data_IF_030336912495
#
_entry.id   IF_030336912495
#
_cell.length_a   1.000
_cell.length_b   1.000
_cell.length_c   1.000
_cell.angle_alpha   90.00
_cell.angle_beta   90.00
_cell.angle_gamma   90.00
#
_symmetry.space_group_name_H-M   'P 1'
#
loop_
_entity.id
_entity.type
_entity.pdbx_description
1 polymer ?
#
# COMPACT_ATOMS: atom_id res chain seq x y z
N UNK A 1 -2.60 -11.82 22.61
CA UNK A 1 -3.36 -10.99 21.33
C UNK A 1 -4.28 -11.99 21.79
N UNK A 2 -5.80 -10.94 21.07
CA UNK A 2 -6.71 -11.62 20.60
C UNK A 2 -6.17 -11.91 19.10
N UNK A 3 -6.85 -12.54 18.47
CA UNK A 3 -6.85 -13.33 16.80
C UNK A 3 -7.08 -12.04 16.39
N UNK A 4 -8.23 -11.63 16.34
CA UNK A 4 -8.62 -10.27 15.52
C UNK A 4 -7.91 -9.24 15.35
N UNK A 5 -6.96 -9.10 16.56
CA UNK A 5 -6.50 -7.66 15.88
C UNK A 5 -4.66 -8.09 15.90
N UNK A 6 -4.44 -9.37 15.68
CA UNK A 6 -3.03 -9.80 15.21
C UNK A 6 -2.66 -9.26 13.17
N UNK A 7 -3.83 -8.72 12.89
CA UNK A 7 -3.42 -8.55 11.23
C UNK A 7 -2.58 -6.76 12.13
N UNK A 8 -3.39 -5.57 12.67
CA UNK A 8 -3.23 -4.34 12.96
C UNK A 8 -1.34 -4.57 14.05
N UNK A 9 -1.64 -5.46 14.49
CA UNK A 9 -0.10 -5.97 15.39
C UNK A 9 1.20 -5.85 14.64
N UNK A 10 0.80 -6.78 13.41
CA UNK A 10 1.58 -7.69 12.16
C UNK A 10 1.89 -5.83 11.02
N UNK A 11 0.81 -5.07 10.88
CA UNK A 11 1.24 -3.88 10.49
C UNK A 11 2.18 -2.77 11.22
N UNK A 12 2.07 -2.79 12.44
CA UNK A 12 2.29 -1.83 13.32
C UNK A 12 4.41 -2.60 13.75
N UNK A 13 4.28 -3.81 13.19
CA UNK A 13 5.66 -4.00 13.20
C UNK A 13 6.40 -4.06 11.98
N UNK A 14 5.60 -4.39 10.77
CA UNK A 14 6.37 -3.95 9.58
C UNK A 14 6.25 -3.32 9.19
N UNK A 15 5.62 -1.73 9.62
CA UNK A 15 6.00 -0.29 9.67
C UNK A 15 7.31 -0.14 10.37
N UNK A 16 7.67 -0.09 11.48
CA UNK A 16 8.83 0.07 12.58
C UNK A 16 9.93 -0.98 12.23
N UNK A 17 9.76 -1.88 11.37
CA UNK A 17 11.08 -3.07 11.29
C UNK A 17 10.97 -3.71 12.52
N UNK A 18 10.04 -3.72 13.08
CA UNK A 18 10.26 -4.58 14.94
C UNK A 18 10.65 -5.77 14.79
N UNK A 19 11.86 -6.13 14.84
CA UNK A 19 12.21 -8.27 15.29
C UNK A 19 11.89 -8.64 16.42
N UNK A 20 10.68 -9.57 16.30
CA UNK A 20 10.05 -10.38 17.39
C UNK A 20 10.30 -11.91 17.29
N UNK A 21 11.28 -12.43 16.49
CA UNK A 21 11.61 -13.71 16.38
C UNK A 21 13.11 -13.65 16.50
N UNK A 22 13.98 -13.74 17.07
CA UNK A 22 15.47 -13.32 16.92
C UNK A 22 16.22 -14.87 15.88
N UNK A 23 15.46 -15.78 15.90
CA UNK A 23 15.67 -16.97 15.01
C UNK A 23 14.87 -16.56 13.67
N UNK A 24 14.49 -15.46 13.29
CA UNK A 24 13.68 -15.90 12.16
C UNK A 24 14.41 -15.28 10.36
N UNK A 25 15.91 -14.87 10.58
CA UNK A 25 17.04 -14.64 9.94
C UNK A 25 17.51 -16.34 9.89
N UNK A 26 17.60 -17.06 10.56
CA UNK A 26 18.46 -18.22 10.35
C UNK A 26 17.52 -19.13 9.74
N UNK A 27 16.18 -18.98 9.80
CA UNK A 27 14.90 -20.01 9.32
C UNK A 27 14.85 -20.00 8.19
N UNK A 28 14.49 -19.28 7.31
CA UNK A 28 13.55 -18.89 6.29
C UNK A 28 14.52 -19.05 4.97
N UNK A 29 15.55 -20.05 5.01
CA UNK A 29 16.39 -19.89 3.85
C UNK A 29 16.59 -21.38 3.41
N UNK A 30 16.66 -21.56 2.06
CA UNK A 30 16.57 -23.23 1.18
C UNK A 30 18.08 -23.29 0.80
N UNK A 31 18.36 -24.11 0.98
CA UNK A 31 20.11 -24.21 0.63
C UNK A 31 20.15 -26.10 -0.40
N UNK A 32 20.96 -26.24 -1.07
CA UNK A 32 21.43 -27.63 -1.48
C UNK A 32 21.89 -28.42 -0.54
N UNK A 33 21.60 -29.69 -0.76
CA UNK A 33 22.32 -30.67 -0.30
C UNK A 33 23.76 -30.79 -0.29
N UNK A 34 24.62 -30.94 0.84
CA UNK A 34 25.73 -30.88 0.99
C UNK A 34 26.49 -30.13 0.35
N UNK A 35 26.01 -28.68 0.55
CA UNK A 35 26.78 -27.48 0.10
C UNK A 35 27.48 -27.21 0.80
N UNK A 36 28.84 -27.03 1.41
CA UNK A 36 29.35 -26.29 2.30
C UNK A 36 29.92 -24.54 1.80
N UNK A 37 29.98 -24.44 0.55
CA UNK A 37 30.19 -23.05 0.07
C UNK A 37 28.57 -22.49 0.12
N UNK A 38 27.42 -22.89 0.10
CA UNK A 38 26.31 -22.16 0.04
C UNK A 38 26.08 -22.13 1.71
N UNK A 39 26.48 -22.99 2.59
CA UNK A 39 25.90 -22.95 4.54
C UNK A 39 26.94 -21.71 4.63
N UNK A 40 28.30 -21.41 3.85
CA UNK A 40 29.00 -20.39 4.61
C UNK A 40 28.71 -19.14 3.84
N UNK A 41 27.99 -18.88 3.11
CA UNK A 41 27.32 -17.76 2.73
C UNK A 41 25.94 -17.33 3.14
N UNK A 42 25.04 -18.58 3.76
CA UNK A 42 24.09 -18.46 4.26
C UNK A 42 24.80 -17.47 5.51
N UNK A 43 25.74 -18.46 6.64
CA UNK A 43 26.12 -18.21 7.68
C UNK A 43 26.63 -16.63 6.89
N UNK A 44 27.40 -16.27 7.01
CA UNK A 44 27.82 -14.67 6.94
C UNK A 44 26.61 -13.64 6.25
N UNK A 45 25.71 -13.90 5.76
CA UNK A 45 24.52 -13.05 4.78
C UNK A 45 23.46 -12.75 6.31
N UNK A 46 23.68 -13.99 7.11
CA UNK A 46 22.70 -13.96 8.45
C UNK A 46 23.22 -13.13 9.45
N UNK A 47 24.60 -13.31 9.69
CA UNK A 47 25.45 -12.35 10.70
C UNK A 47 25.16 -10.82 10.06
N UNK A 48 25.36 -10.86 8.71
CA UNK A 48 25.15 -9.34 8.23
C UNK A 48 23.81 -8.54 8.34
N UNK A 49 22.70 -9.33 8.51
CA UNK A 49 21.16 -9.54 8.80
C UNK A 49 21.10 -8.75 10.28
N UNK A 50 21.54 -9.77 10.94
CA UNK A 50 21.91 -9.92 12.63
C UNK A 50 22.28 -7.88 12.82
N UNK A 51 23.76 -8.02 12.37
CA UNK A 51 24.21 -6.83 12.56
C UNK A 51 23.52 -5.76 12.09
N UNK A 52 22.61 -5.22 11.16
CA UNK A 52 21.85 -4.23 10.73
C UNK A 52 20.64 -4.39 11.56
N UNK A 53 20.14 -5.37 12.27
CA UNK A 53 18.69 -5.43 12.85
C UNK A 53 18.01 -5.87 11.77
N UNK A 54 18.28 -6.37 10.42
CA UNK A 54 17.36 -6.57 9.08
C UNK A 54 15.79 -7.57 9.70
N UNK A 55 14.81 -7.14 9.40
CA UNK A 55 13.78 -7.65 9.71
C UNK A 55 13.27 -8.50 8.28
N UNK A 56 13.12 -9.69 8.12
CA UNK A 56 12.69 -10.92 7.27
C UNK A 56 12.00 -11.44 7.29
N UNK A 57 10.88 -10.96 7.80
CA UNK A 57 9.54 -11.60 8.19
C UNK A 57 8.70 -11.50 6.97
N UNK A 58 8.06 -12.98 6.32
CA UNK A 58 7.21 -13.28 5.17
C UNK A 58 8.12 -13.23 4.16
N UNK A 59 9.84 -12.97 4.15
CA UNK A 59 10.34 -13.71 2.80
C UNK A 59 11.22 -14.76 3.18
N UNK A 60 11.70 -15.81 2.08
CA UNK A 60 12.36 -16.54 2.28
C UNK A 60 13.17 -16.83 1.23
N UNK A 61 14.66 -16.71 1.75
CA UNK A 61 16.02 -16.68 0.56
C UNK A 61 15.94 -18.23 0.11
N UNK A 62 16.99 -17.98 -1.04
CA UNK A 62 17.20 -19.17 -1.60
C UNK A 62 18.73 -19.26 -1.81
N UNK A 63 19.62 -19.68 -1.90
CA UNK A 63 21.50 -19.96 -2.60
C UNK A 63 20.85 -21.31 -3.45
N UNK A 64 21.44 -20.75 -4.68
CA UNK A 64 21.56 -21.94 -5.42
C UNK A 64 22.89 -21.36 -6.26
N UNK A 65 24.15 -22.50 -5.77
CA UNK A 65 25.08 -22.78 -5.99
C UNK A 65 25.43 -23.81 -7.54
N UNK A 66 24.59 -24.28 -7.80
CA UNK A 66 24.32 -25.07 -8.74
C UNK A 66 23.15 -24.46 -10.21
N UNK A 67 23.50 -24.60 -11.29
CA UNK A 67 22.67 -24.25 -12.80
C UNK A 67 21.23 -25.03 -12.36
N UNK A 68 21.10 -26.38 -11.98
CA UNK A 68 20.30 -27.14 -12.37
C UNK A 68 19.00 -27.05 -10.34
N UNK A 69 19.36 -26.34 -9.81
CA UNK A 69 18.75 -26.12 -8.53
C UNK A 69 17.21 -26.08 -8.46
N UNK A 70 16.57 -27.17 -7.87
CA UNK A 70 15.20 -26.90 -7.58
C UNK A 70 14.53 -26.17 -6.75
N UNK A 71 15.61 -25.64 -6.08
CA UNK A 71 15.18 -24.79 -4.84
C UNK A 71 14.63 -23.40 -5.34
N UNK A 72 13.48 -22.93 -4.18
CA UNK A 72 12.49 -21.91 -4.55
C UNK A 72 12.61 -20.89 -3.20
N UNK A 73 12.12 -19.55 -3.30
CA UNK A 73 12.08 -18.43 -2.78
C UNK A 73 11.87 -16.93 -2.76
N UNK A 74 11.41 -16.38 -2.12
CA UNK A 74 10.73 -15.01 -2.72
C UNK A 74 11.92 -14.15 -3.08
N UNK A 75 13.40 -14.60 -2.72
CA UNK A 75 14.34 -13.96 -2.81
C UNK A 75 15.68 -14.89 -3.49
N UNK A 76 16.38 -15.30 -4.82
CA UNK A 76 17.07 -16.12 -4.49
C UNK A 76 18.79 -15.55 -5.02
N UNK A 77 19.63 -16.11 -4.57
CA UNK A 77 20.66 -15.71 -4.71
C UNK A 77 21.00 -16.89 -5.73
N UNK A 78 21.48 -16.19 -6.84
CA UNK A 78 22.21 -17.88 -7.77
C UNK A 78 23.59 -17.29 -8.10
N UNK A 79 24.56 -18.32 -7.62
CA UNK A 79 25.48 -18.12 -8.73
C UNK A 79 25.96 -18.78 -9.69
N UNK A 80 26.88 -17.58 -10.37
CA UNK A 80 27.11 -17.70 -11.90
C UNK A 80 28.21 -18.32 -12.08
N UNK A 81 28.19 -19.56 -12.89
CA UNK A 81 29.16 -20.58 -13.12
C UNK A 81 30.16 -20.03 -14.23
N UNK A 82 31.73 -19.34 -13.61
CA UNK A 82 32.66 -19.19 -14.26
C UNK A 82 33.82 -20.14 -13.62
N UNK A 83 34.33 -20.70 -14.91
CA UNK A 83 35.44 -21.62 -14.81
C UNK A 83 37.43 -21.19 -14.02
N UNK A 84 36.93 -20.41 -15.07
CA UNK A 84 38.30 -19.34 -15.49
C UNK A 84 38.53 -18.16 -14.21
N UNK A 85 37.44 -17.62 -14.06
CA UNK A 85 37.63 -16.19 -12.62
C UNK A 85 37.94 -17.33 -11.68
N UNK A 86 39.03 -16.14 -10.97
CA UNK A 86 39.20 -16.18 -9.24
C UNK A 86 38.15 -15.88 -8.80
N UNK A 87 37.34 -14.93 -8.84
CA UNK A 87 36.42 -14.30 -8.04
C UNK A 87 35.00 -14.99 -8.88
N UNK A 88 34.28 -14.94 -7.46
CA UNK A 88 32.84 -15.79 -7.78
C UNK A 88 31.71 -14.68 -8.09
N UNK A 89 31.47 -14.90 -9.12
CA UNK A 89 30.17 -13.72 -9.02
C UNK A 89 28.79 -13.90 -9.34
N UNK A 90 28.22 -13.28 -8.56
CA UNK A 90 26.04 -13.68 -8.37
C UNK A 90 25.47 -13.14 -8.85
N UNK A 91 24.47 -13.51 -8.99
CA UNK A 91 22.81 -12.48 -9.19
C UNK A 91 21.92 -12.81 -8.31
N UNK A 92 21.21 -11.98 -8.13
CA UNK A 92 19.61 -11.69 -7.10
C UNK A 92 18.60 -11.65 -8.39
N UNK A 93 17.81 -12.63 -8.09
CA UNK A 93 16.16 -12.64 -8.20
C UNK A 93 15.55 -12.17 -7.16
N UNK A 94 14.21 -12.00 -7.41
CA UNK A 94 13.03 -12.01 -6.42
C UNK A 94 12.08 -12.40 -7.22
N UNK A 95 11.09 -13.46 -6.96
CA UNK A 95 9.74 -13.70 -7.23
C UNK A 95 8.96 -12.56 -7.39
N UNK A 96 7.85 -12.13 -8.41
CA UNK A 96 6.90 -11.15 -8.64
C UNK A 96 5.99 -10.72 -7.20
N UNK A 97 6.49 -10.29 -6.64
CA UNK A 97 5.43 -9.38 -5.40
C UNK A 97 5.64 -9.92 -3.99
N UNK A 98 7.32 -10.64 -4.36
CA UNK A 98 8.00 -11.56 -3.50
C UNK A 98 7.10 -12.63 -2.92
N UNK A 99 6.29 -13.17 -3.43
CA UNK A 99 5.49 -14.50 -3.45
C UNK A 99 6.47 -15.98 -3.91
N UNK A 100 6.80 -16.90 -2.86
CA UNK A 100 7.73 -17.81 -3.57
C UNK A 100 7.14 -18.89 -4.13
N UNK A 101 5.71 -18.71 -4.05
CA UNK A 101 4.60 -19.63 -5.15
C UNK A 101 4.58 -19.27 -6.33
N UNK A 102 4.98 -18.22 -6.88
CA UNK A 102 5.29 -18.03 -8.21
C UNK A 102 6.96 -18.42 -8.64
N UNK A 103 6.28 -19.22 -9.65
CA UNK A 103 7.36 -19.07 -11.06
C UNK A 103 8.29 -17.95 -11.47
N UNK A 104 7.43 -16.84 -11.32
CA UNK A 104 7.95 -15.36 -12.06
C UNK A 104 8.88 -14.42 -11.45
N UNK A 105 10.12 -15.13 -11.86
CA UNK A 105 11.29 -14.31 -11.58
C UNK A 105 11.52 -12.86 -12.75
N UNK A 106 11.77 -12.00 -11.41
CA UNK A 106 12.64 -10.40 -12.05
C UNK A 106 14.11 -10.86 -11.54
N UNK A 107 14.79 -10.10 -12.50
CA UNK A 107 16.03 -9.84 -12.43
C UNK A 107 16.44 -8.48 -11.66
N UNK A 108 16.72 -8.70 -10.00
CA UNK A 108 17.20 -7.84 -9.65
C UNK A 108 18.60 -7.37 -9.61
N UNK A 109 19.81 -7.63 -9.71
CA UNK A 109 21.10 -7.18 -10.06
C UNK A 109 21.93 -8.44 -10.32
N UNK A 110 22.83 -8.71 -10.93
CA UNK A 110 23.44 -9.92 -11.61
C UNK A 110 25.24 -9.08 -11.62
N UNK A 111 26.02 -9.83 -11.93
CA UNK A 111 27.87 -9.81 -11.64
C UNK A 111 28.36 -8.82 -10.06
N UNK A 112 27.44 -9.39 -9.33
CA UNK A 112 27.72 -8.95 -7.92
C UNK A 112 29.17 -10.14 -7.44
N UNK A 113 29.90 -9.64 -6.51
CA UNK A 113 30.60 -9.69 -5.68
C UNK A 113 29.75 -10.84 -4.66
N UNK A 114 30.85 -11.39 -3.59
CA UNK A 114 30.24 -12.37 -2.57
C UNK A 114 29.86 -11.12 -1.47
N UNK A 115 31.27 -10.07 -1.46
CA UNK A 115 30.52 -8.99 -0.48
C UNK A 115 29.88 -7.84 -0.14
N UNK A 116 29.56 -8.05 -1.25
CA UNK A 116 28.32 -6.72 -2.34
C UNK A 116 26.79 -7.67 -1.64
N UNK A 117 27.07 -9.10 -1.35
CA UNK A 117 25.62 -9.58 -1.43
C UNK A 117 24.96 -8.79 -0.17
N UNK A 118 25.57 -8.76 0.62
CA UNK A 118 24.78 -8.41 2.38
C UNK A 118 24.07 -7.17 1.80
N UNK A 119 24.75 -5.84 1.20
CA UNK A 119 24.45 -4.86 1.22
C UNK A 119 23.09 -4.58 0.15
N UNK A 120 23.00 -5.29 -1.15
CA UNK A 120 22.03 -5.58 -1.82
C UNK A 120 20.39 -6.10 -0.97
N UNK A 121 21.21 -7.23 -0.77
CA UNK A 121 19.60 -7.74 -0.38
C UNK A 121 19.37 -7.38 1.11
N UNK A 122 19.82 -6.43 1.80
CA UNK A 122 19.57 -5.38 2.82
C UNK A 122 18.41 -4.56 1.86
N UNK A 123 19.06 -3.60 1.34
CA UNK A 123 18.26 -2.80 0.09
C UNK A 123 17.01 -3.50 -0.42
N UNK A 124 17.21 -4.76 -1.07
CA UNK A 124 16.04 -5.09 -1.56
C UNK A 124 14.96 -5.92 -0.20
N UNK A 125 15.34 -5.81 0.73
CA UNK A 125 14.16 -6.53 1.81
C UNK A 125 13.73 -4.66 2.47
N UNK A 126 14.28 -3.83 2.64
CA UNK A 126 13.83 -2.59 2.82
C UNK A 126 12.59 -2.26 1.33
N UNK A 127 13.20 -2.14 0.32
CA UNK A 127 12.33 -1.94 -0.68
C UNK A 127 10.96 -2.84 -0.77
N UNK A 128 10.87 -4.39 -0.43
CA UNK A 128 9.86 -4.89 0.40
C UNK A 128 9.07 -4.33 0.88
N UNK A 129 9.32 -4.10 2.27
CA UNK A 129 8.49 -3.45 2.95
C UNK A 129 8.12 -1.77 3.20
N UNK A 130 8.81 -1.44 2.28
CA UNK A 130 8.68 -0.21 1.77
C UNK A 130 7.07 -0.46 0.83
N UNK A 131 6.84 -1.20 0.02
CA UNK A 131 5.91 -1.56 -1.29
C UNK A 131 4.68 -2.05 0.00
N UNK A 132 5.50 -2.74 0.65
CA UNK A 132 4.00 -3.01 1.78
C UNK A 132 3.46 -2.30 2.44
N UNK A 133 4.24 -1.09 3.29
CA UNK A 133 3.65 0.41 3.81
C UNK A 133 2.64 0.97 2.60
N UNK A 134 3.59 1.59 1.46
CA UNK A 134 2.69 1.95 0.66
C UNK A 134 1.27 1.39 0.38
N UNK A 135 1.07 0.02 -0.22
CA UNK A 135 -0.05 -0.51 -0.71
C UNK A 135 -0.55 -0.30 0.51
N UNK A 136 -0.63 -0.72 2.15
CA UNK A 136 -1.32 -1.15 3.00
C UNK A 136 -1.83 0.54 3.28
N UNK A 137 -1.10 1.63 3.10
CA UNK A 137 -1.51 2.85 3.03
C UNK A 137 -2.73 3.49 2.25
N UNK A 138 -2.51 2.92 0.89
CA UNK A 138 -3.37 2.81 -0.10
C UNK A 138 -4.63 2.23 0.12
N UNK A 139 -4.72 1.33 0.22
CA UNK A 139 -6.17 0.52 1.19
C UNK A 139 -6.41 1.17 2.31
N UNK A 140 -6.17 1.69 3.23
CA UNK A 140 -6.76 2.57 4.19
C UNK A 140 -7.44 4.06 3.35
N UNK A 141 -6.62 4.44 2.89
CA UNK A 141 -7.25 5.69 2.12
C UNK A 141 -8.39 5.60 1.38
N UNK A 142 -8.46 3.93 0.75
CA UNK A 142 -9.83 3.98 0.14
C UNK A 142 -10.91 3.20 1.07
N UNK A 143 -10.60 2.84 2.13
CA UNK A 143 -11.46 2.18 3.30
C UNK A 143 -12.11 3.57 3.95
N UNK A 144 -11.10 4.43 4.30
CA UNK A 144 -11.61 5.62 4.81
C UNK A 144 -12.25 7.16 3.54
N UNK A 145 -12.61 6.93 2.30
CA UNK A 145 -12.89 7.41 1.57
C UNK A 145 -14.14 6.53 1.36
N UNK A 146 -14.23 5.50 1.27
CA UNK A 146 -15.46 4.55 1.34
C UNK A 146 -16.99 5.18 2.42
N UNK A 147 -15.74 4.78 3.81
CA UNK A 147 -16.63 5.47 5.17
C UNK A 147 -17.15 6.87 4.61
N UNK A 148 -16.45 8.00 4.60
CA UNK A 148 -16.84 9.02 3.90
C UNK A 148 -18.04 9.35 2.79
N UNK A 149 -18.19 8.86 2.55
CA UNK A 149 -19.22 8.49 1.14
C UNK A 149 -20.43 7.72 1.15
N UNK A 150 -20.41 6.65 2.59
CA UNK A 150 -21.47 6.25 3.09
C UNK A 150 -22.00 6.90 4.29
N UNK A 151 -21.34 7.67 5.19
CA UNK A 151 -21.63 9.03 6.10
C UNK A 151 -22.19 9.88 5.76
N UNK A 152 -21.59 10.12 4.40
CA UNK A 152 -22.39 11.44 4.18
C UNK A 152 -23.94 11.42 3.45
N UNK A 153 -24.75 11.84 4.06
CA UNK A 153 -26.56 12.50 3.88
C UNK A 153 -26.07 12.83 2.99
N UNK A 154 -27.40 12.47 1.38
CA UNK A 154 -27.62 13.14 0.53
C UNK A 154 -28.87 13.78 0.88
N UNK A 155 -29.26 15.23 0.47
CA UNK A 155 -30.11 15.90 0.86
C UNK A 155 -30.53 16.91 -0.36
N UNK A 156 -31.27 17.43 -1.15
CA UNK A 156 -31.85 18.14 -2.06
C UNK A 156 -31.54 19.47 -2.43
N UNK A 157 -31.32 20.13 -3.24
CA UNK A 157 -31.54 21.36 -3.48
C UNK A 157 -31.86 21.77 -4.95
N UNK A 158 -32.58 22.87 -4.93
CA UNK A 158 -33.17 23.24 -5.86
C UNK A 158 -32.55 24.42 -6.73
N UNK A 159 -32.52 23.93 -8.10
CA UNK A 159 -31.27 24.87 -9.10
C UNK A 159 -32.23 25.48 -10.01
N UNK A 160 -31.58 26.70 -10.27
CA UNK A 160 -32.74 27.30 -11.56
C UNK A 160 -32.14 26.67 -13.08
N UNK A 161 -32.42 26.63 -13.73
CA UNK A 161 -31.95 25.89 -15.01
C UNK A 161 -31.64 27.18 -16.14
N UNK A 162 -32.32 28.48 -15.87
CA UNK A 162 -31.84 29.46 -16.48
C UNK A 162 -30.77 29.77 -16.33
N UNK A 163 -30.14 30.22 -15.06
CA UNK A 163 -29.15 30.93 -14.02
C UNK A 163 -28.22 30.00 -13.64
N UNK A 164 -28.57 28.77 -13.16
CA UNK A 164 -27.78 27.97 -11.85
C UNK A 164 -27.77 28.32 -10.83
N UNK A 165 -28.51 29.30 -10.43
CA UNK A 165 -28.53 29.42 -8.85
C UNK A 165 -29.44 28.77 -8.22
N UNK A 166 -28.97 28.42 -6.83
CA UNK A 166 -29.15 27.30 -6.04
C UNK A 166 -29.91 27.90 -4.70
N UNK A 167 -30.71 27.29 -4.81
CA UNK A 167 -31.96 27.30 -3.28
C UNK A 167 -31.42 26.32 -2.30
N UNK A 168 -30.88 26.50 -1.32
CA UNK A 168 -30.46 25.48 -0.63
C UNK A 168 -31.32 26.20 1.07
N UNK A 169 -32.60 24.69 1.36
CA UNK A 169 -32.78 24.75 2.71
C UNK A 169 -32.39 25.09 3.82
N UNK A 170 -30.89 24.99 3.93
CA UNK A 170 -29.76 25.05 4.99
C UNK A 170 -29.65 26.80 5.45
N UNK A 171 -29.43 26.97 3.95
CA UNK A 171 -29.11 29.06 3.82
C UNK A 171 -30.12 29.23 3.80
N UNK A 172 -31.74 29.23 2.72
CA UNK A 172 -32.60 29.99 2.86
C UNK A 172 -32.13 31.20 1.45
N UNK A 173 -32.69 32.04 1.47
CA UNK A 173 -32.53 33.01 -0.03
C UNK A 173 -33.00 34.69 1.09
N UNK A 174 -31.39 35.09 1.30
CA UNK A 174 -31.81 36.96 2.01
C UNK A 174 -31.88 37.51 1.08
N UNK A 175 -31.99 37.12 -0.14
CA UNK A 175 -31.88 38.39 -1.55
C UNK A 175 -33.26 38.40 -1.27
N UNK A 176 -34.40 37.32 -0.83
CA UNK A 176 -35.91 37.33 -1.12
C UNK A 176 -36.53 37.59 0.22
N UNK A 177 -35.55 37.87 1.49
CA UNK A 177 -36.25 37.69 2.32
C UNK A 177 -36.25 36.84 3.06
N UNK A 178 -35.87 35.21 2.90
CA UNK A 178 -36.50 33.93 3.35
C UNK A 178 -35.48 33.08 4.27
N UNK A 179 -35.85 33.25 5.18
CA UNK A 179 -34.82 32.54 6.30
C UNK A 179 -34.46 31.22 6.42
N UNK A 180 -33.19 30.62 6.70
CA UNK A 180 -32.34 29.81 6.70
C UNK A 180 -33.37 28.55 7.15
N UNK A 181 -33.59 27.17 6.84
CA UNK A 181 -34.54 26.14 7.22
C UNK A 181 -35.66 26.30 6.74
N UNK A 182 -35.94 26.96 5.74
CA UNK A 182 -37.28 27.51 4.60
C UNK A 182 -37.56 26.70 4.01
N UNK A 183 -38.63 25.28 3.45
CA UNK A 183 -38.62 24.79 2.52
C UNK A 183 -39.12 24.99 1.29
N UNK A 184 -38.40 24.99 0.07
CA UNK A 184 -37.96 25.50 -1.30
C UNK A 184 -39.98 24.91 -1.68
N UNK A 185 -40.40 23.76 -1.04
CA UNK A 185 -41.97 23.15 -1.30
C UNK A 185 -42.60 24.32 -0.73
N UNK A 186 -42.53 24.98 0.39
CA UNK A 186 -43.54 25.56 1.27
C UNK A 186 -43.44 26.97 0.12
N UNK A 187 -42.75 27.61 -0.14
CA UNK A 187 -42.75 29.06 -0.99
C UNK A 187 -43.41 29.16 -2.07
N UNK A 188 -44.49 29.64 -1.99
CA UNK A 188 -45.47 30.27 -3.20
C UNK A 188 -44.89 30.90 -4.19
N UNK A 189 -44.80 32.37 -3.59
CA UNK A 189 -44.22 33.32 -4.63
C UNK A 189 -42.45 33.83 -5.08
N UNK A 190 -41.78 32.01 -5.06
CA UNK A 190 -40.78 32.35 -5.17
C UNK A 190 -39.60 32.60 -6.33
N UNK A 191 -39.02 33.55 -6.92
CA UNK A 191 -38.46 34.22 -7.93
C UNK A 191 -37.13 33.95 -7.78
N UNK A 192 -36.06 33.38 -8.57
CA UNK A 192 -34.91 33.56 -8.67
C UNK A 192 -34.11 34.73 -8.38
N UNK A 193 -33.51 35.29 -7.41
CA UNK A 193 -32.37 36.55 -7.22
C UNK A 193 -31.70 37.02 -7.66
N UNK A 194 -31.09 36.45 -8.85
CA UNK A 194 -30.27 36.20 -9.94
C UNK A 194 -30.79 37.17 -11.32
N UNK A 195 -32.24 36.06 -11.88
CA UNK A 195 -32.49 36.05 -13.29
C UNK A 195 -34.16 36.19 -12.92
N UNK A 196 -34.61 36.33 -11.91
CA UNK A 196 -36.47 36.53 -11.71
C UNK A 196 -36.74 35.21 -12.45
N UNK A 197 -36.44 34.52 -12.81
CA UNK A 197 -36.93 32.75 -13.14
C UNK A 197 -38.08 32.57 -12.35
N UNK A 198 -39.48 32.25 -12.44
CA UNK A 198 -40.17 31.86 -11.58
C UNK A 198 -40.18 30.22 -11.19
N UNK A 199 -40.30 30.07 -9.92
CA UNK A 199 -40.36 28.66 -9.26
C UNK A 199 -40.17 27.43 -9.85
N UNK A 200 -41.31 27.46 -10.71
CA UNK A 200 -41.03 26.30 -11.94
C UNK A 200 -40.07 26.37 -12.45
N UNK A 201 -38.94 27.14 -12.96
CA UNK A 201 -37.60 26.81 -13.52
C UNK A 201 -36.70 26.35 -12.83
N UNK A 202 -37.24 26.02 -11.63
CA UNK A 202 -36.35 25.48 -10.68
C UNK A 202 -36.28 23.57 -10.79
N UNK A 203 -34.65 22.71 -10.85
CA UNK A 203 -34.94 21.23 -10.31
C UNK A 203 -34.15 20.91 -9.65
N UNK A 204 -34.98 19.92 -8.64
CA UNK A 204 -34.23 19.19 -7.19
C UNK A 204 -33.15 18.30 -7.98
N UNK A 205 -32.05 19.30 -7.24
CA UNK A 205 -30.39 18.49 -7.73
C UNK A 205 -30.05 17.59 -6.20
N UNK A 206 -29.17 16.35 -5.98
CA UNK A 206 -29.05 15.74 -4.98
C UNK A 206 -27.51 16.56 -5.03
N UNK A 207 -27.45 17.39 -3.53
CA UNK A 207 -25.99 17.22 -2.95
C UNK A 207 -25.88 16.38 -1.85
N UNK A 208 -24.25 16.32 -1.64
CA UNK A 208 -23.87 15.30 -0.56
C UNK A 208 -23.34 16.22 0.48
N UNK A 209 -24.37 16.12 1.79
CA UNK A 209 -23.43 16.91 3.00
C UNK A 209 -21.94 16.36 3.45
N UNK A 210 -20.71 16.59 2.90
CA UNK A 210 -20.07 16.05 3.46
C UNK A 210 -19.70 16.90 5.36
N UNK A 211 -20.12 15.61 5.89
CA UNK A 211 -20.30 16.25 7.46
C UNK A 211 -18.40 16.28 8.04
N UNK A 212 -17.59 17.54 7.53
CA UNK A 212 -16.16 17.50 7.67
C UNK A 212 -15.50 18.63 6.96
N UNK A 213 -15.66 19.90 7.11
CA UNK A 213 -14.33 21.13 6.79
C UNK A 213 -15.02 22.18 8.01
N UNK A 214 -15.15 21.83 9.46
CA UNK A 214 -15.49 23.00 10.00
C UNK A 214 -13.78 23.37 10.48
N UNK A 215 -13.26 24.38 9.59
CA UNK A 215 -12.45 24.85 10.36
C UNK A 215 -12.10 25.90 11.80
#
# INVERSE_FOLDING_TARGET
>A
IEPANRRYWGRILDMYRINVRHASNEMNWQLENNCADGLALKQELVQAFEAEDLRTYRLCFAIKTHLKSGLFGAIIIKKIPDKNSIEQLFEIEHTRDFNPNTKDFVLYKTALLREELASELIMLCDYYYGLKADNELALLNEVAVEELFTAAETYFVYQCKNCLTIYDQVYGDELNGISAGSDFLSLTDYECPTCEAPKSDFLAVEKVLVSGLGV
#
